data_IF_508230481041
#
_entry.id   IF_508230481041
#
_cell.length_a   1.000
_cell.length_b   1.000
_cell.length_c   1.000
_cell.angle_alpha   90.00
_cell.angle_beta   90.00
_cell.angle_gamma   90.00
#
_symmetry.space_group_name_H-M   'P 1'
#
loop_
_entity.id
_entity.type
_entity.pdbx_description
1 polymer ?
#
# COMPACT_ATOMS: atom_id res chain seq x y z
N UNK A 1 59.16 54.38 25.16
CA UNK A 1 58.60 53.32 25.76
C UNK A 1 56.93 53.26 25.82
N UNK A 2 56.75 52.27 24.84
CA UNK A 2 55.26 51.95 24.77
C UNK A 2 55.89 50.21 24.68
N UNK A 3 55.18 49.42 25.56
CA UNK A 3 55.02 47.84 25.99
C UNK A 3 53.82 47.91 25.21
N UNK A 4 53.25 47.30 24.56
CA UNK A 4 51.80 46.58 24.28
C UNK A 4 51.79 44.99 24.84
N UNK A 5 50.98 45.06 25.50
CA UNK A 5 50.98 43.47 26.36
C UNK A 5 49.19 43.17 25.97
N UNK A 6 49.47 42.06 24.64
CA UNK A 6 48.44 41.70 24.37
C UNK A 6 47.74 40.43 25.48
N UNK A 7 47.19 40.55 25.63
CA UNK A 7 46.28 39.31 26.80
C UNK A 7 45.62 38.18 26.00
N UNK A 8 46.53 37.05 25.09
CA UNK A 8 46.05 35.81 25.10
C UNK A 8 44.64 35.21 26.12
N UNK A 9 43.27 35.81 26.09
CA UNK A 9 42.50 34.90 26.73
C UNK A 9 42.72 33.32 26.12
N UNK A 10 42.90 32.73 27.21
CA UNK A 10 43.07 31.25 27.12
C UNK A 10 41.92 30.58 27.14
N UNK A 11 40.83 30.69 26.29
CA UNK A 11 39.71 29.47 26.73
C UNK A 11 40.43 28.34 27.11
N UNK A 12 39.89 28.03 28.33
CA UNK A 12 39.90 27.29 29.30
C UNK A 12 38.90 26.21 29.10
N UNK A 13 39.86 25.42 27.86
CA UNK A 13 38.37 24.25 27.81
C UNK A 13 37.78 23.52 28.92
N UNK A 14 38.94 23.37 29.85
CA UNK A 14 38.85 22.47 31.46
C UNK A 14 37.19 23.21 32.16
N UNK A 15 36.96 24.61 31.39
CA UNK A 15 36.06 25.28 32.45
C UNK A 15 34.40 25.20 31.47
N UNK A 16 34.68 24.97 30.20
CA UNK A 16 33.33 24.84 29.56
C UNK A 16 33.20 23.07 29.93
N UNK A 17 34.16 22.11 29.66
CA UNK A 17 33.76 21.34 30.00
C UNK A 17 33.55 20.50 31.62
N UNK A 18 34.15 21.19 32.49
CA UNK A 18 33.42 21.64 33.66
C UNK A 18 32.13 22.10 33.64
N UNK A 19 31.89 22.97 33.51
CA UNK A 19 30.23 23.47 33.44
C UNK A 19 29.66 22.30 32.59
N UNK A 20 29.91 21.87 31.96
CA UNK A 20 29.00 20.82 31.34
C UNK A 20 28.89 19.23 32.01
N UNK A 21 29.93 19.21 32.16
CA UNK A 21 30.22 17.84 33.68
C UNK A 21 29.28 18.20 34.69
N UNK A 22 29.29 19.41 35.28
CA UNK A 22 28.64 19.19 36.41
C UNK A 22 26.56 19.62 35.86
N UNK A 23 26.98 20.33 35.02
CA UNK A 23 25.37 20.60 34.04
C UNK A 23 24.74 19.16 34.40
N UNK A 24 25.37 18.12 33.23
CA UNK A 24 25.11 16.76 32.98
C UNK A 24 25.24 16.07 34.51
N UNK A 25 25.92 16.31 35.29
CA UNK A 25 25.64 15.45 37.03
C UNK A 25 24.08 16.07 37.19
N UNK A 26 24.02 17.73 37.67
CA UNK A 26 22.71 17.71 37.58
C UNK A 26 21.85 17.16 37.17
N UNK A 27 21.21 17.57 36.07
CA UNK A 27 20.08 16.54 35.60
C UNK A 27 20.14 15.37 35.24
N UNK A 28 21.14 14.63 35.73
CA UNK A 28 21.49 12.94 35.74
C UNK A 28 20.24 12.84 36.65
N UNK A 29 19.40 11.90 35.92
CA UNK A 29 18.56 11.10 36.70
C UNK A 29 17.00 11.70 36.83
N UNK A 30 16.66 13.40 36.61
CA UNK A 30 15.19 14.02 36.51
C UNK A 30 14.75 13.97 35.53
N UNK A 31 15.32 13.51 34.81
CA UNK A 31 13.87 12.74 33.55
C UNK A 31 13.42 11.60 33.83
N UNK A 32 14.30 10.64 34.71
CA UNK A 32 13.92 9.54 34.62
C UNK A 32 13.26 9.45 36.08
N UNK A 33 12.98 10.35 36.98
CA UNK A 33 12.99 10.48 38.31
C UNK A 33 11.27 11.16 37.91
N UNK A 34 11.28 12.06 36.26
CA UNK A 34 9.79 12.23 36.33
C UNK A 34 8.71 11.47 35.82
N UNK A 35 9.01 10.04 36.17
CA UNK A 35 8.57 8.77 35.52
C UNK A 35 8.64 7.66 36.00
N UNK A 36 8.89 8.02 37.13
CA UNK A 36 9.25 6.33 37.93
C UNK A 36 7.87 6.55 39.51
N UNK A 37 6.90 7.43 39.45
CA UNK A 37 5.71 7.00 39.48
C UNK A 37 4.36 7.32 38.54
N UNK A 38 4.62 6.92 37.59
CA UNK A 38 3.80 7.29 36.45
C UNK A 38 2.97 5.77 36.37
N UNK A 39 1.56 5.71 36.89
CA UNK A 39 1.22 4.54 37.18
C UNK A 39 -0.19 4.37 35.64
N UNK A 40 0.25 3.65 34.75
CA UNK A 40 -0.89 3.72 33.29
C UNK A 40 -2.04 3.40 33.58
N UNK A 41 -2.60 2.77 34.70
CA UNK A 41 -3.44 2.31 35.06
C UNK A 41 -4.59 3.22 35.14
N UNK A 42 -4.04 4.13 36.37
CA UNK A 42 -4.56 5.40 37.22
C UNK A 42 -4.98 6.72 36.29
N UNK A 43 -3.93 6.80 34.61
CA UNK A 43 -3.49 7.96 33.95
C UNK A 43 -4.05 8.28 32.70
N UNK A 44 -3.99 6.51 32.29
CA UNK A 44 -4.35 6.61 31.00
C UNK A 44 -6.04 5.69 30.91
N UNK A 45 -6.86 6.80 30.17
CA UNK A 45 -8.19 5.90 30.38
C UNK A 45 -8.47 4.92 29.38
N UNK A 46 -9.01 3.71 29.79
CA UNK A 46 -8.84 2.44 28.78
C UNK A 46 -7.66 1.22 28.68
N UNK A 47 -6.34 1.93 29.79
CA UNK A 47 -5.26 1.29 30.10
C UNK A 47 -5.57 -0.32 30.09
N UNK A 48 -4.73 -1.21 29.07
CA UNK A 48 -4.58 -2.74 28.90
C UNK A 48 -3.43 -2.61 29.07
N UNK A 49 -2.74 -3.19 29.67
CA UNK A 49 -1.39 -4.05 29.46
C UNK A 49 -1.02 -4.94 28.78
N UNK A 50 -1.65 -6.05 28.38
CA UNK A 50 -2.39 -6.42 27.69
C UNK A 50 -3.44 -6.50 26.38
N UNK A 51 -3.01 -5.70 25.22
CA UNK A 51 -4.10 -5.68 24.49
C UNK A 51 -4.25 -6.75 23.50
N UNK A 52 -5.44 -7.10 22.90
CA UNK A 52 -5.79 -8.10 22.25
C UNK A 52 -4.09 -8.04 20.96
N UNK A 53 -4.04 -6.59 20.67
CA UNK A 53 -3.41 -6.61 19.56
C UNK A 53 -1.63 -6.99 19.98
N UNK A 54 -1.66 -7.14 20.92
CA UNK A 54 -0.36 -7.41 21.55
C UNK A 54 0.28 -9.19 21.00
N UNK A 55 -0.36 -9.77 20.30
CA UNK A 55 -0.51 -10.81 19.44
C UNK A 55 -0.01 -10.53 17.62
N UNK A 56 -0.12 -8.92 17.91
CA UNK A 56 0.80 -8.87 16.19
C UNK A 56 1.83 -8.02 16.23
N UNK A 57 2.42 -7.87 18.40
CA UNK A 57 3.68 -7.13 18.01
C UNK A 57 4.53 -8.22 18.38
N UNK A 58 5.80 -8.50 17.43
CA UNK A 58 6.83 -9.39 18.03
C UNK A 58 8.27 -8.92 18.74
N UNK A 59 8.08 -7.81 19.00
CA UNK A 59 9.02 -7.00 19.62
C UNK A 59 9.82 -6.17 18.41
N UNK A 60 11.26 -5.92 18.78
CA UNK A 60 11.84 -4.83 17.69
C UNK A 60 12.89 -5.79 17.45
N UNK A 61 12.93 -7.10 17.43
CA UNK A 61 13.85 -7.92 16.41
C UNK A 61 12.74 -9.00 15.92
N UNK A 62 11.72 -8.71 15.83
CA UNK A 62 10.52 -9.18 14.91
C UNK A 62 10.79 -9.11 13.38
N UNK A 63 10.77 -9.80 12.34
CA UNK A 63 11.15 -9.80 11.02
C UNK A 63 10.08 -9.30 10.11
N UNK A 64 9.07 -9.91 11.10
CA UNK A 64 7.72 -8.93 10.15
C UNK A 64 6.35 -9.42 10.93
N UNK A 65 4.99 -9.14 10.16
CA UNK A 65 3.57 -8.93 10.50
C UNK A 65 2.94 -10.19 10.35
N UNK A 66 3.66 -11.12 10.75
CA UNK A 66 2.74 -12.86 10.66
C UNK A 66 1.85 -13.56 11.14
N UNK A 67 1.56 -12.28 12.56
CA UNK A 67 -0.09 -12.71 12.77
C UNK A 67 -0.82 -11.93 12.00
N UNK A 68 -0.46 -10.64 11.73
CA UNK A 68 -2.07 -9.86 11.04
C UNK A 68 -1.96 -10.40 9.38
N UNK A 69 -1.12 -10.80 8.59
CA UNK A 69 -1.18 -11.40 7.57
C UNK A 69 -1.78 -13.08 7.78
N UNK A 70 -1.66 -13.64 8.93
CA UNK A 70 -2.36 -15.28 8.95
C UNK A 70 -4.07 -14.78 9.26
N UNK A 71 -3.84 -14.06 10.43
CA UNK A 71 -5.58 -13.14 10.37
C UNK A 71 -6.51 -13.14 9.51
N UNK A 72 -5.47 -12.08 8.50
CA UNK A 72 -6.29 -11.40 7.42
C UNK A 72 -6.56 -12.36 6.54
N UNK A 73 -6.09 -13.32 6.15
CA UNK A 73 -5.96 -14.53 5.60
C UNK A 73 -7.17 -15.43 5.50
N UNK A 74 -6.95 -15.50 7.30
CA UNK A 74 -8.59 -16.29 7.63
C UNK A 74 -9.66 -15.56 7.31
N UNK A 75 -9.59 -14.08 7.91
CA UNK A 75 -11.02 -13.30 7.82
C UNK A 75 -11.53 -13.21 6.09
N UNK A 76 -10.47 -13.50 5.23
CA UNK A 76 -10.69 -13.57 3.31
C UNK A 76 -11.55 -14.61 3.47
N UNK A 77 -10.75 -15.80 3.69
CA UNK A 77 -11.17 -17.14 3.80
C UNK A 77 -12.14 -17.69 4.35
N UNK A 78 -12.68 -16.90 5.29
CA UNK A 78 -14.21 -17.89 6.38
C UNK A 78 -15.27 -16.31 6.06
N UNK A 79 -14.74 -15.35 6.33
CA UNK A 79 -15.72 -14.32 6.61
C UNK A 79 -16.74 -14.03 5.56
N UNK A 80 -17.33 -13.60 6.09
CA UNK A 80 -19.06 -12.87 5.21
C UNK A 80 -18.30 -11.84 4.29
N UNK A 81 -17.84 -11.04 4.35
CA UNK A 81 -17.39 -9.97 3.25
C UNK A 81 -16.47 -10.78 2.26
N UNK A 82 -15.05 -11.64 2.27
CA UNK A 82 -14.53 -12.24 1.68
C UNK A 82 -15.09 -13.74 0.81
N UNK A 83 -16.91 -13.99 1.61
CA UNK A 83 -17.67 -14.88 0.53
C UNK A 83 -18.24 -14.01 -0.14
N UNK A 84 -18.86 -12.57 0.30
CA UNK A 84 -19.79 -12.06 -0.46
C UNK A 84 -18.99 -11.48 -1.82
N UNK A 85 -17.64 -11.21 -1.40
CA UNK A 85 -16.75 -11.08 -3.16
C UNK A 85 -16.58 -12.01 -3.88
N UNK A 86 -16.53 -13.17 -3.01
CA UNK A 86 -16.06 -14.37 -3.96
C UNK A 86 -17.06 -14.98 -4.24
N UNK A 87 -18.53 -15.17 -4.42
CA UNK A 87 -19.61 -15.40 -4.63
C UNK A 87 -20.50 -14.43 -5.66
N UNK A 88 -19.69 -12.79 -5.23
CA UNK A 88 -19.98 -11.89 -6.47
C UNK A 88 -19.42 -12.29 -7.74
N UNK A 89 -17.64 -12.56 -7.71
CA UNK A 89 -17.20 -12.81 -8.78
C UNK A 89 -17.42 -13.81 -9.60
N UNK A 90 -18.23 -15.19 -9.02
CA UNK A 90 -18.22 -16.98 -9.39
C UNK A 90 -19.77 -16.45 -9.47
N UNK A 91 -20.62 -15.53 -9.42
CA UNK A 91 -22.05 -16.10 -9.92
C UNK A 91 -22.11 -14.43 -10.60
N UNK A 92 -21.12 -13.42 -11.05
CA UNK A 92 -21.83 -12.48 -12.00
C UNK A 92 -22.44 -13.31 -13.19
N UNK A 93 -23.20 -12.52 -14.05
CA UNK A 93 -23.80 -13.30 -14.81
C UNK A 93 -22.72 -12.90 -16.21
N UNK A 94 -22.82 -13.68 -16.85
CA UNK A 94 -21.54 -13.98 -17.96
C UNK A 94 -21.82 -12.75 -19.05
N UNK A 95 -21.10 -11.89 -18.93
CA UNK A 95 -21.56 -10.55 -20.65
C UNK A 95 -22.33 -11.64 -21.58
N UNK A 96 -23.33 -11.19 -21.42
CA UNK A 96 -24.55 -11.15 -22.92
C UNK A 96 -24.28 -10.84 -24.01
N UNK A 97 -23.14 -11.47 -24.57
CA UNK A 97 -23.03 -11.38 -26.24
C UNK A 97 -24.33 -10.61 -26.79
N UNK A 98 -25.07 -9.40 -26.61
CA UNK A 98 -26.08 -9.08 -27.69
C UNK A 98 -25.80 -9.78 -28.63
N UNK A 99 -27.09 -10.48 -29.36
CA UNK A 99 -27.46 -10.89 -31.02
C UNK A 99 -26.78 -9.90 -31.83
N UNK A 100 -27.46 -8.48 -31.39
CA UNK A 100 -27.73 -7.07 -32.05
C UNK A 100 -26.65 -6.57 -31.85
N UNK A 101 -25.50 -7.00 -31.20
CA UNK A 101 -24.41 -6.44 -31.65
C UNK A 101 -24.17 -6.01 -32.65
N UNK A 102 -23.83 -4.55 -32.82
CA UNK A 102 -23.04 -3.89 -34.53
C UNK A 102 -22.18 -4.85 -34.98
N UNK A 103 -21.54 -5.57 -34.28
CA UNK A 103 -20.45 -6.45 -35.03
C UNK A 103 -20.69 -8.01 -35.34
N UNK A 104 -21.48 -8.33 -34.44
CA UNK A 104 -22.44 -9.48 -34.61
C UNK A 104 -23.41 -9.48 -35.98
N UNK A 105 -24.44 -8.71 -36.13
CA UNK A 105 -25.21 -8.23 -37.19
C UNK A 105 -24.28 -8.12 -38.28
N UNK A 106 -23.14 -7.14 -38.45
CA UNK A 106 -22.43 -6.92 -39.78
C UNK A 106 -22.27 -7.76 -40.31
N UNK A 107 -21.47 -8.96 -39.60
CA UNK A 107 -20.89 -10.92 -39.42
C UNK A 107 -22.19 -11.34 -40.30
N UNK A 108 -23.16 -11.11 -40.24
CA UNK A 108 -24.48 -12.08 -40.29
C UNK A 108 -24.74 -11.32 -41.34
N UNK A 109 -25.06 -10.03 -41.76
CA UNK A 109 -25.22 -9.43 -43.16
C UNK A 109 -24.08 -9.70 -43.81
N UNK A 110 -23.23 -9.77 -43.78
CA UNK A 110 -21.99 -10.05 -44.98
C UNK A 110 -22.14 -11.75 -45.22
N UNK A 111 -22.77 -12.49 -44.56
CA UNK A 111 -22.82 -14.02 -44.50
C UNK A 111 -24.14 -13.82 -45.76
N UNK A 112 -25.18 -13.42 -45.51
CA UNK A 112 -26.41 -13.71 -45.88
C UNK A 112 -26.06 -12.97 -47.68
N UNK A 113 -25.38 -12.42 -47.13
CA UNK A 113 -25.14 -11.18 -48.63
C UNK A 113 -23.81 -11.91 -49.14
N UNK A 114 -23.46 -12.81 -48.61
CA UNK A 114 -22.09 -13.52 -49.50
C UNK A 114 -22.34 -13.74 -51.00
N UNK A 115 -23.59 -14.22 -51.72
CA UNK A 115 -23.77 -14.66 -52.86
C UNK A 115 -23.80 -12.86 -53.57
N UNK A 116 -24.06 -11.86 -52.93
CA UNK A 116 -24.16 -10.50 -53.58
C UNK A 116 -22.65 -10.16 -53.37
N UNK A 117 -21.94 -10.38 -52.77
CA UNK A 117 -21.07 -9.75 -52.12
C UNK A 117 -19.66 -10.57 -53.08
N UNK A 118 -19.37 -11.46 -53.39
CA UNK A 118 -18.68 -12.61 -54.55
C UNK A 118 -19.86 -12.36 -55.48
N UNK A 119 -20.57 -11.95 -56.03
CA UNK A 119 -21.91 -11.74 -56.81
C UNK A 119 -20.90 -11.78 -58.19
N UNK A 120 -21.27 -12.58 -59.23
CA UNK A 120 -20.83 -12.93 -60.25
C UNK A 120 -19.34 -11.96 -60.84
N UNK A 121 -18.38 -13.17 -60.14
CA UNK A 121 -16.95 -12.77 -60.53
C UNK A 121 -16.67 -13.40 -61.40
N UNK A 122 -16.88 -12.60 -62.78
CA UNK A 122 -16.64 -12.66 -63.91
C UNK A 122 -17.55 -12.08 -65.05
N UNK A 123 -16.80 -10.57 -65.93
CA UNK A 123 -17.06 -10.39 -66.97
C UNK A 123 -17.93 -11.86 -67.81
N UNK A 124 -19.24 -12.02 -67.76
CA UNK A 124 -19.73 -13.10 -68.62
C UNK A 124 -18.92 -12.56 -70.15
N UNK A 125 -17.63 -13.59 -70.58
CA UNK A 125 -16.73 -13.11 -71.99
C UNK A 125 -18.25 -14.26 -72.78
N UNK A 126 -18.67 -13.09 -73.33
CA UNK A 126 -19.90 -13.97 -74.96
C UNK A 126 -18.58 -14.32 -75.76
N UNK A 127 -18.20 -15.25 -76.44
CA UNK A 127 -17.06 -15.69 -77.39
C UNK A 127 -18.32 -15.39 -78.17
N UNK A 128 -17.84 -13.81 -79.15
CA UNK A 128 -18.13 -13.59 -80.10
C UNK A 128 -17.63 -14.27 -81.83
N UNK A 129 -19.04 -15.30 -82.37
CA UNK A 129 -18.40 -15.93 -83.66
C UNK A 129 -18.17 -14.57 -84.35
N UNK A 130 -16.97 -14.26 -84.99
CA UNK A 130 -16.89 -13.46 -86.54
C UNK A 130 -16.43 -14.53 -87.57
N UNK A 131 -18.35 -14.13 -88.27
CA UNK A 131 -18.41 -14.89 -89.68
C UNK A 131 -17.76 -13.60 -90.56
#
# INVERSE_FOLDING_TARGET
>A
MVFFLSFSVFADSNSDYRAGSDFAHQIKGQGSSSIQGFKPQESIPGYNANPDETKYYGGVTAGGDGGLKNDGTTEWATGETGKTITESFMNKPKDILSPDAPFIQTGRDVVNRADSIVGNTGQQCSAQEIS
#
